data_IF_481171690276
#
_entry.id   IF_481171690276
#
_cell.length_a   1.000
_cell.length_b   1.000
_cell.length_c   1.000
_cell.angle_alpha   90.00
_cell.angle_beta   90.00
_cell.angle_gamma   90.00
#
_symmetry.space_group_name_H-M   'P 1'
#
loop_
_entity.id
_entity.type
_entity.pdbx_description
1 polymer ?
#
# COMPACT_ATOMS: atom_id res chain seq x y z
N UNK A 1 12.16 1.98 18.10
CA UNK A 1 12.35 0.74 17.12
C UNK A 1 13.35 1.63 15.54
N UNK A 2 14.51 0.99 15.39
CA UNK A 2 15.51 1.01 14.15
C UNK A 2 15.46 0.09 13.05
N UNK A 3 14.37 0.43 11.99
CA UNK A 3 14.43 0.12 11.09
C UNK A 3 14.62 0.47 9.62
N UNK A 4 15.02 -0.46 8.90
CA UNK A 4 15.69 -0.07 7.28
C UNK A 4 14.02 -0.16 6.50
N UNK A 5 14.38 0.27 5.50
CA UNK A 5 13.24 -0.21 4.09
C UNK A 5 14.27 -0.44 3.00
N UNK A 6 13.70 -1.65 2.69
CA UNK A 6 14.41 -2.05 1.14
C UNK A 6 13.15 -2.66 0.27
N UNK A 7 14.21 -3.21 -1.19
CA UNK A 7 13.27 -3.93 -1.54
C UNK A 7 12.88 -5.60 -1.24
N UNK A 8 11.39 -5.81 -1.91
CA UNK A 8 11.27 -7.04 -1.37
C UNK A 8 12.27 -8.14 -1.99
N UNK A 9 12.29 -9.30 -1.28
CA UNK A 9 12.86 -10.59 -1.68
C UNK A 9 11.59 -11.58 -1.96
N UNK A 10 12.15 -12.75 -2.86
CA UNK A 10 11.48 -13.97 -2.59
C UNK A 10 10.97 -14.37 -1.56
N UNK A 11 11.92 -14.01 -0.14
CA UNK A 11 11.76 -15.15 0.80
C UNK A 11 10.41 -14.25 1.98
N UNK A 12 10.38 -13.07 1.13
CA UNK A 12 9.24 -12.57 2.09
C UNK A 12 7.79 -12.08 2.14
N UNK A 13 7.99 -13.08 1.08
CA UNK A 13 5.82 -13.32 0.72
C UNK A 13 5.40 -13.44 1.63
N UNK A 14 5.57 -14.75 2.72
CA UNK A 14 4.87 -14.99 3.24
C UNK A 14 5.04 -14.42 4.47
N UNK A 15 5.88 -13.45 4.83
CA UNK A 15 5.45 -12.34 6.02
C UNK A 15 4.51 -11.46 5.80
N UNK A 16 4.75 -11.36 4.44
CA UNK A 16 3.97 -10.10 3.71
C UNK A 16 2.42 -10.44 3.74
N UNK A 17 2.31 -11.75 2.92
CA UNK A 17 1.05 -12.48 3.79
C UNK A 17 0.31 -12.53 4.63
N UNK A 18 1.11 -12.93 5.69
CA UNK A 18 0.67 -12.65 7.12
C UNK A 18 0.12 -11.44 7.34
N UNK A 19 1.45 -10.46 7.08
CA UNK A 19 0.71 -9.19 7.62
C UNK A 19 -0.19 -8.40 7.21
N UNK A 20 -0.88 -8.51 5.93
CA UNK A 20 -1.38 -8.07 4.98
C UNK A 20 -3.16 -9.06 5.51
N UNK A 21 -3.12 -10.27 6.09
CA UNK A 21 -4.30 -10.94 6.79
C UNK A 21 -4.66 -10.54 7.79
N UNK A 22 -3.82 -10.21 9.07
CA UNK A 22 -3.75 -9.49 9.77
C UNK A 22 -4.63 -8.28 9.78
N UNK A 23 -4.03 -7.36 9.01
CA UNK A 23 -5.05 -6.13 8.97
C UNK A 23 -6.48 -6.27 8.24
N UNK A 24 -6.60 -7.40 7.11
CA UNK A 24 -7.32 -7.45 6.72
C UNK A 24 -8.56 -8.32 7.96
N UNK A 25 -8.40 -8.70 8.38
CA UNK A 25 -8.89 -9.30 9.57
C UNK A 25 -9.46 -8.07 10.83
N UNK A 26 -9.01 -7.09 10.94
CA UNK A 26 -9.06 -5.37 11.36
C UNK A 26 -10.19 -4.74 10.68
N UNK A 27 -10.03 -5.30 9.47
CA UNK A 27 -11.14 -4.29 8.16
C UNK A 27 -10.29 -3.29 7.77
N UNK A 28 -8.84 -3.38 8.38
CA UNK A 28 -8.14 -1.91 7.66
C UNK A 28 -7.33 -2.12 6.07
N UNK A 29 -7.77 -3.55 5.54
CA UNK A 29 -7.32 -3.48 4.38
C UNK A 29 -7.78 -4.63 3.44
N UNK A 30 -7.85 -4.86 2.43
CA UNK A 30 -8.41 -6.26 1.46
C UNK A 30 -7.32 -7.07 1.66
N UNK A 31 -7.52 -8.25 1.29
CA UNK A 31 -6.70 -9.43 1.43
C UNK A 31 -6.19 -9.62 0.22
N UNK A 32 -5.07 -10.33 0.15
CA UNK A 32 -4.27 -10.72 -1.04
C UNK A 32 -3.90 -11.75 -1.28
N UNK A 33 -3.90 -12.95 -2.18
CA UNK A 33 -3.76 -14.09 -2.27
C UNK A 33 -2.15 -14.33 -2.81
N UNK A 34 -1.27 -15.53 -2.36
CA UNK A 34 -0.21 -15.06 -2.62
C UNK A 34 0.05 -15.39 -4.20
N UNK A 35 -0.97 -15.74 -5.18
CA UNK A 35 -0.48 -15.67 -6.81
C UNK A 35 -0.59 -14.20 -7.22
N UNK A 36 -1.30 -13.12 -6.63
CA UNK A 36 -1.40 -12.20 -6.53
C UNK A 36 0.33 -11.41 -5.72
N UNK A 37 0.72 -12.18 -4.74
CA UNK A 37 1.69 -11.00 -3.94
C UNK A 37 3.25 -11.70 -5.16
N UNK A 38 3.40 -12.91 -5.80
CA UNK A 38 4.09 -13.32 -6.62
C UNK A 38 4.34 -12.62 -7.84
N UNK A 39 2.85 -12.51 -8.46
CA UNK A 39 2.69 -11.61 -9.37
C UNK A 39 3.15 -9.94 -9.57
N UNK A 40 2.63 -9.80 -8.45
CA UNK A 40 3.83 -7.96 -8.22
C UNK A 40 4.52 -7.79 -6.95
N UNK A 41 5.13 -8.94 -6.97
CA UNK A 41 6.28 -8.63 -6.02
C UNK A 41 7.33 -7.66 -6.12
N UNK A 42 7.78 -6.96 -7.15
CA UNK A 42 8.73 -5.81 -7.47
C UNK A 42 8.01 -4.79 -6.90
N UNK A 43 6.22 -4.65 -6.51
CA UNK A 43 5.75 -3.61 -6.58
C UNK A 43 5.99 -3.32 -4.97
N UNK A 44 6.46 -4.11 -4.16
CA UNK A 44 6.80 -4.07 -2.66
C UNK A 44 7.66 -3.40 -2.40
N UNK A 45 7.87 -2.49 -1.24
CA UNK A 45 8.98 -2.18 -0.06
C UNK A 45 8.42 -2.50 1.09
N UNK A 46 9.57 -3.38 1.68
CA UNK A 46 9.20 -3.80 3.75
C UNK A 46 10.18 -2.80 4.06
N UNK A 47 9.88 -2.57 5.50
CA UNK A 47 10.74 -2.36 6.46
C UNK A 47 10.97 -3.58 7.07
N UNK A 48 12.33 -3.11 7.68
CA UNK A 48 12.63 -4.51 8.14
C UNK A 48 13.80 -4.22 9.93
N UNK A 49 12.97 -4.95 10.95
CA UNK A 49 13.75 -4.62 11.77
C UNK A 49 15.29 -4.69 11.85
N UNK A 50 16.19 -3.42 13.02
CA UNK A 50 17.58 -3.87 12.29
C UNK A 50 17.76 -4.18 13.05
N UNK A 51 17.60 -4.90 14.05
CA UNK A 51 17.96 -5.71 15.29
C UNK A 51 17.61 -7.05 15.19
N UNK A 52 16.69 -7.25 14.49
CA UNK A 52 16.63 -9.07 14.31
C UNK A 52 15.90 -9.00 13.04
N UNK A 53 16.37 -8.38 12.24
CA UNK A 53 16.60 -8.27 10.57
C UNK A 53 14.74 -9.08 10.12
N UNK A 54 13.59 -8.69 10.87
CA UNK A 54 12.34 -9.68 10.68
C UNK A 54 11.91 -8.25 9.60
N UNK A 55 11.08 -8.54 8.99
CA UNK A 55 10.20 -7.96 8.11
C UNK A 55 8.87 -7.78 9.25
N UNK A 56 8.67 -6.36 9.53
CA UNK A 56 7.56 -5.71 10.18
C UNK A 56 6.79 -4.60 9.73
N UNK A 57 7.12 -4.66 8.48
CA UNK A 57 5.99 -3.60 7.87
C UNK A 57 6.22 -3.66 5.99
N UNK A 58 4.97 -3.59 5.39
CA UNK A 58 5.19 -3.43 3.40
C UNK A 58 4.49 -2.31 3.06
N UNK A 59 4.76 -2.33 1.89
CA UNK A 59 3.56 -1.49 1.14
C UNK A 59 4.33 -1.59 -0.51
N UNK A 60 3.11 -1.41 -1.01
CA UNK A 60 3.25 -1.45 -2.87
C UNK A 60 2.84 0.00 -3.66
N UNK A 61 3.31 0.37 -4.55
CA UNK A 61 3.08 1.10 -5.42
C UNK A 61 3.12 0.13 -6.92
N UNK A 62 1.67 0.50 -7.25
CA UNK A 62 1.18 -0.14 -8.60
C UNK A 62 0.80 0.73 -9.78
N UNK A 63 1.87 1.02 -10.67
CA UNK A 63 1.17 2.01 -11.37
C UNK A 63 0.11 1.18 -12.28
N UNK A 64 -0.48 2.41 -12.29
CA UNK A 64 -1.83 2.02 -12.78
C UNK A 64 -2.23 2.25 -14.13
N UNK A 65 -2.00 3.21 -14.61
CA UNK A 65 -2.13 3.95 -15.81
C UNK A 65 -1.14 5.18 -16.66
N UNK A 66 -1.04 5.46 -17.28
CA UNK A 66 -0.31 6.75 -17.74
C UNK A 66 -0.46 7.66 -16.71
N UNK A 67 1.12 8.77 -16.37
CA UNK A 67 1.16 9.40 -14.89
C UNK A 67 0.11 8.90 -14.02
N UNK A 68 -0.60 7.84 -13.35
CA UNK A 68 -1.10 7.41 -11.99
C UNK A 68 -0.60 6.40 -11.59
N UNK A 69 -0.29 6.62 -10.16
CA UNK A 69 0.17 4.85 -9.89
C UNK A 69 -0.66 5.11 -8.11
N UNK A 70 -0.36 4.23 -7.71
CA UNK A 70 -1.72 3.71 -6.60
C UNK A 70 -0.55 3.22 -5.70
N UNK A 71 -0.63 3.68 -4.11
CA UNK A 71 -0.10 3.00 -2.91
C UNK A 71 -1.01 2.04 -1.90
N UNK A 72 -0.84 0.95 -2.01
CA UNK A 72 -1.67 -0.03 -1.90
C UNK A 72 -0.97 -1.10 -0.68
N UNK A 73 -2.01 -2.27 0.13
CA UNK A 73 -1.31 -3.01 0.53
C UNK A 73 -0.40 -2.58 1.88
N UNK A 74 -0.57 -1.32 2.42
CA UNK A 74 0.40 -0.88 3.36
C UNK A 74 -0.06 -2.04 4.54
N UNK A 75 0.54 -2.41 5.24
CA UNK A 75 0.85 -3.24 6.82
C UNK A 75 1.84 -2.90 7.32
N UNK A 76 1.65 -2.83 8.46
CA UNK A 76 2.72 -2.76 9.83
C UNK A 76 1.95 -3.54 10.98
N UNK A 77 3.28 -4.31 11.47
CA UNK A 77 2.95 -5.26 12.27
C UNK A 77 2.55 -4.90 13.66
N UNK A 78 1.80 -5.31 14.87
CA UNK A 78 1.32 -4.15 15.76
C UNK A 78 2.12 -3.71 16.39
N UNK A 79 3.35 -5.11 16.78
CA UNK A 79 4.35 -4.37 17.71
C UNK A 79 5.50 -3.44 17.54
N UNK A 80 5.16 -2.88 15.66
CA UNK A 80 5.81 -1.77 15.55
C UNK A 80 5.14 -0.26 14.90
N UNK A 81 3.46 -0.72 15.46
CA UNK A 81 3.15 0.39 14.91
C UNK A 81 3.47 1.50 15.84
N UNK A 82 2.98 2.88 15.54
CA UNK A 82 3.13 4.17 16.36
C UNK A 82 4.84 4.79 16.02
N UNK A 83 5.43 4.21 15.50
CA UNK A 83 6.83 4.07 15.21
C UNK A 83 7.36 5.05 14.06
N UNK A 84 6.30 5.46 13.23
CA UNK A 84 6.78 5.99 11.43
C UNK A 84 6.55 5.00 10.72
N UNK A 85 6.72 3.57 10.84
CA UNK A 85 7.35 2.58 10.09
C UNK A 85 6.12 2.91 8.41
N UNK A 86 4.72 3.28 8.89
CA UNK A 86 3.74 3.31 7.85
C UNK A 86 4.50 4.41 7.31
N UNK A 87 4.40 5.71 7.54
CA UNK A 87 4.77 6.97 7.25
C UNK A 87 6.08 6.63 6.15
N UNK A 88 7.14 5.93 6.52
CA UNK A 88 7.99 6.05 5.74
C UNK A 88 7.72 5.08 4.49
N UNK A 89 7.24 3.56 4.85
CA UNK A 89 6.74 3.27 3.52
C UNK A 89 6.08 3.88 2.46
N UNK A 90 5.03 4.69 2.76
CA UNK A 90 4.10 5.27 2.10
C UNK A 90 5.09 6.52 1.81
N UNK A 91 5.73 7.09 2.32
CA UNK A 91 6.90 8.40 1.59
C UNK A 91 7.58 7.75 0.67
N UNK A 92 8.24 6.41 1.03
CA UNK A 92 8.87 5.34 -0.06
C UNK A 92 8.64 5.48 -1.54
N UNK A 93 7.31 5.06 -1.64
CA UNK A 93 6.37 4.45 -2.90
C UNK A 93 6.05 5.86 -3.68
N UNK A 94 5.67 6.84 -2.52
CA UNK A 94 5.62 8.25 -3.61
C UNK A 94 7.15 8.45 -4.43
N UNK A 95 8.04 8.85 -3.72
CA UNK A 95 9.76 8.70 -4.36
C UNK A 95 9.90 8.11 -5.07
N UNK A 96 9.35 6.88 -5.39
CA UNK A 96 9.69 5.83 -6.19
C UNK A 96 8.69 6.04 -7.74
N UNK A 97 7.66 6.77 -7.15
CA UNK A 97 6.31 7.25 -8.21
C UNK A 97 6.90 8.40 -9.21
N UNK A 98 8.24 9.01 -8.35
CA UNK A 98 8.37 10.43 -8.81
C UNK A 98 10.23 10.02 -9.37
N UNK A 99 10.46 9.00 -9.53
CA UNK A 99 11.71 8.14 -10.30
C UNK A 99 11.13 7.52 -12.00
N UNK A 100 9.77 7.61 -11.61
CA UNK A 100 9.53 7.18 -13.12
C UNK A 100 8.87 8.21 -13.77
N UNK A 101 8.46 9.29 -12.84
CA UNK A 101 7.89 10.65 -13.71
C UNK A 101 6.52 10.52 -13.31
N UNK A 102 5.93 9.90 -12.54
CA UNK A 102 4.37 9.80 -11.59
C UNK A 102 4.25 10.50 -11.08
N UNK A 103 3.11 11.83 -11.42
CA UNK A 103 2.80 12.84 -9.96
C UNK A 103 1.87 13.17 -9.69
N UNK A 104 1.13 11.66 -10.10
CA UNK A 104 -0.45 11.28 -8.97
C UNK A 104 -0.25 10.22 -8.64
N UNK A 105 -0.07 10.14 -6.91
CA UNK A 105 -0.62 9.01 -6.79
C UNK A 105 -1.58 9.45 -5.70
N UNK A 106 -2.65 7.92 -5.92
CA UNK A 106 -3.59 7.49 -5.44
C UNK A 106 -4.00 6.55 -3.89
N UNK A 107 -4.77 6.67 -3.34
CA UNK A 107 -4.68 5.08 -2.58
C UNK A 107 -6.19 5.20 -2.56
N UNK A 108 -7.25 3.97 -2.37
CA UNK A 108 -8.28 3.29 -1.94
C UNK A 108 -7.99 2.79 -0.28
N UNK A 109 -8.30 3.54 0.99
CA UNK A 109 -8.43 3.15 2.26
C UNK A 109 -9.11 3.57 3.18
N UNK A 110 -9.37 2.61 4.20
CA UNK A 110 -10.57 3.47 5.31
C UNK A 110 -9.69 4.29 6.30
N UNK A 111 -8.38 4.48 6.14
CA UNK A 111 -7.25 5.20 6.95
C UNK A 111 -7.26 6.50 6.58
N UNK A 112 -8.45 7.31 6.21
CA UNK A 112 -8.45 8.83 5.91
C UNK A 112 -7.53 9.56 6.31
N UNK A 113 -7.54 9.36 8.46
CA UNK A 113 -6.95 10.68 8.55
C UNK A 113 -5.39 10.26 8.83
N UNK A 114 -5.16 9.18 8.53
CA UNK A 114 -3.22 8.65 8.18
C UNK A 114 -3.01 9.36 6.87
N UNK A 115 -3.69 9.02 5.84
CA UNK A 115 -3.29 9.97 4.56
C UNK A 115 -3.52 11.43 4.24
N UNK A 116 -4.65 11.53 5.21
CA UNK A 116 -4.35 13.31 5.45
C UNK A 116 -3.47 13.73 5.80
N UNK A 117 -2.87 13.18 6.81
CA UNK A 117 -1.59 13.79 7.15
C UNK A 117 0.19 13.31 6.76
N UNK A 118 -0.18 12.63 5.49
CA UNK A 118 0.61 12.73 4.49
C UNK A 118 0.82 13.36 3.50
N UNK A 119 -0.86 14.20 3.51
CA UNK A 119 -0.78 15.37 2.42
C UNK A 119 -1.62 14.77 1.31
N UNK A 120 -2.05 13.20 0.98
CA UNK A 120 -3.40 13.12 0.45
C UNK A 120 -4.51 14.10 0.89
N UNK A 121 -5.07 14.10 -0.26
CA UNK A 121 -6.38 14.75 -0.10
C UNK A 121 -7.68 14.14 -0.74
N UNK A 122 -8.76 13.92 -0.26
CA UNK A 122 -10.25 13.08 -0.80
C UNK A 122 -10.23 13.21 -2.32
N UNK A 123 -10.53 12.59 -2.74
CA UNK A 123 -11.27 12.88 -4.24
C UNK A 123 -12.28 11.82 -4.61
N UNK A 124 -13.13 11.96 -5.19
CA UNK A 124 -14.17 11.31 -5.81
C UNK A 124 -13.56 10.45 -7.07
N UNK A 125 -14.28 8.95 -6.04
CA UNK A 125 -14.02 7.96 -7.28
C UNK A 125 -13.92 8.15 -8.65
N UNK A 126 -14.76 8.89 -9.20
CA UNK A 126 -15.03 9.31 -10.63
C UNK A 126 -13.58 9.87 -11.44
N UNK A 127 -12.68 9.94 -11.15
CA UNK A 127 -11.82 10.88 -10.95
C UNK A 127 -10.62 9.53 -11.65
N UNK A 128 -11.06 8.46 -11.12
CA UNK A 128 -9.96 7.14 -11.23
C UNK A 128 -10.29 6.87 -12.18
N UNK A 129 -9.26 6.30 -13.04
CA UNK A 129 -9.46 5.27 -14.86
C UNK A 129 -10.46 4.34 -14.90
N UNK A 130 -10.93 3.84 -15.48
CA UNK A 130 -12.25 2.41 -14.77
C UNK A 130 -11.17 1.19 -15.04
N UNK A 131 -9.39 1.14 -15.53
CA UNK A 131 -8.90 0.62 -15.16
C UNK A 131 -8.72 0.13 -13.67
N UNK A 132 -8.87 0.78 -12.76
CA UNK A 132 -8.98 0.80 -11.47
C UNK A 132 -10.01 0.26 -11.40
N UNK A 133 -11.17 0.31 -11.83
CA UNK A 133 -12.25 -0.45 -11.56
C UNK A 133 -12.48 -1.96 -11.76
N UNK A 134 -11.56 -2.40 -12.76
CA UNK A 134 -11.88 -3.87 -13.07
C UNK A 134 -11.06 -4.74 -11.94
N UNK A 135 -10.30 -3.54 -11.25
CA UNK A 135 -9.59 -4.66 -9.89
C UNK A 135 -10.61 -4.54 -9.26
N UNK A 136 -11.59 -3.60 -8.99
CA UNK A 136 -12.40 -3.09 -8.09
C UNK A 136 -13.62 -4.66 -8.36
N UNK A 137 -13.78 -4.89 -9.20
CA UNK A 137 -14.77 -5.98 -9.47
C UNK A 137 -14.27 -7.48 -9.34
N UNK A 138 -13.30 -7.69 -9.02
CA UNK A 138 -12.68 -8.58 -8.08
C UNK A 138 -12.96 -9.17 -6.94
N UNK A 139 -13.02 -7.57 -6.15
CA UNK A 139 -12.65 -7.36 -4.74
C UNK A 139 -14.06 -7.93 -4.03
N UNK A 140 -14.13 -8.77 -2.94
CA UNK A 140 -15.31 -8.96 -1.91
C UNK A 140 -16.12 -8.03 -1.88
N UNK A 141 -16.13 -7.25 -1.88
CA UNK A 141 -16.78 -5.70 -1.40
C UNK A 141 -17.23 -5.07 -2.56
N UNK A 142 -17.22 -5.17 -3.27
CA UNK A 142 -18.01 -5.06 -5.10
C UNK A 142 -18.91 -5.10 -5.18
N UNK A 143 -20.36 -4.35 -5.06
CA UNK A 143 -20.13 -3.03 -6.01
C UNK A 143 -20.17 -2.26 -4.87
N UNK A 144 -20.37 -2.46 -3.59
CA UNK A 144 -20.56 -1.62 -2.34
C UNK A 144 -19.33 -1.23 -1.20
N UNK A 145 -18.49 -1.22 -2.17
CA UNK A 145 -16.94 -0.87 -1.83
C UNK A 145 -17.22 0.58 -0.86
N UNK A 146 -16.81 1.06 0.49
CA UNK A 146 -16.93 1.84 1.46
C UNK A 146 -15.60 2.65 1.42
N UNK A 147 -14.51 2.51 0.98
CA UNK A 147 -13.01 2.80 0.96
C UNK A 147 -13.24 4.07 0.12
N UNK A 148 -12.38 4.94 0.90
CA UNK A 148 -12.44 6.25 0.33
C UNK A 148 -11.15 6.93 -0.59
N UNK A 149 -11.73 7.31 -1.64
CA UNK A 149 -10.27 7.72 -2.51
C UNK A 149 -9.63 9.24 -1.81
N UNK A 150 -8.21 8.94 -2.17
CA UNK A 150 -7.35 9.68 -2.07
C UNK A 150 -6.65 9.93 -3.10
N UNK A 151 -5.87 10.99 -2.82
CA UNK A 151 -4.66 11.17 -4.03
C UNK A 151 -3.72 11.95 -3.39
N UNK A 152 -2.93 12.39 -3.84
CA UNK A 152 -1.62 13.22 -3.58
C UNK A 152 -1.14 13.85 -4.89
N UNK A 153 -0.85 15.27 -5.66
CA UNK A 153 -0.26 15.44 -6.75
C UNK A 153 1.19 16.22 -6.36
N UNK A 154 2.18 15.51 -6.86
CA UNK A 154 3.40 15.88 -6.58
C UNK A 154 3.88 17.10 -7.42
#
# INVERSE_FOLDING_TARGET
MAFVLRKTKMTDVRTIHRLLMDCASKKLLLPRSYTELYAHLRDFIVAEDAETANVVGCCALSITWEGLAEVRSLAVAEEAQGQGVGRRLVEACVSDALTFGIYKVFTLTYQVDFFRRLGFQEVSKDVLPQKVWADCIKCPQFPECDETAMMIEL
#
